data_IF_446201576639
#
_entry.id   IF_446201576639
#
_cell.length_a   1.000
_cell.length_b   1.000
_cell.length_c   1.000
_cell.angle_alpha   90.00
_cell.angle_beta   90.00
_cell.angle_gamma   90.00
#
_symmetry.space_group_name_H-M   'P 1'
#
loop_
_entity.id
_entity.type
_entity.pdbx_description
1 polymer ?
#
# COMPACT_ATOMS: atom_id res chain seq x y z
N UNK A 1 -17.45 -4.89 8.49
CA UNK A 1 -16.39 -5.09 9.22
C UNK A 1 -14.90 -4.88 8.54
N UNK A 2 -14.36 -4.16 9.01
CA UNK A 2 -12.82 -4.18 8.43
C UNK A 2 -11.80 -3.98 9.53
N UNK A 3 -11.30 -4.66 8.81
CA UNK A 3 -10.08 -5.57 10.01
C UNK A 3 -8.79 -5.82 9.12
N UNK A 4 -7.63 -5.74 10.14
CA UNK A 4 -6.00 -6.15 9.26
C UNK A 4 -5.46 -6.98 9.83
N UNK A 5 -5.06 -8.00 9.64
CA UNK A 5 -4.37 -9.50 10.20
C UNK A 5 -2.62 -9.56 9.68
N UNK A 6 -1.65 -9.61 10.26
CA UNK A 6 -0.46 -9.97 10.19
C UNK A 6 -0.55 -10.87 8.98
N UNK A 7 -0.09 -10.75 7.95
CA UNK A 7 0.14 -12.16 6.56
C UNK A 7 0.63 -13.47 6.97
N UNK A 8 0.60 -14.40 6.33
CA UNK A 8 1.28 -15.46 7.30
C UNK A 8 1.83 -16.31 5.98
N UNK A 9 2.18 -17.41 5.63
CA UNK A 9 2.68 -17.98 4.74
C UNK A 9 1.46 -18.85 3.75
N UNK A 10 0.45 -19.24 4.61
CA UNK A 10 -0.76 -19.19 3.73
C UNK A 10 -1.27 -18.74 3.38
N UNK A 11 -1.25 -17.20 3.16
CA UNK A 11 -1.99 -15.81 1.99
C UNK A 11 -1.04 -15.68 0.96
N UNK A 12 0.49 -16.31 1.18
CA UNK A 12 1.18 -15.68 -0.22
C UNK A 12 0.58 -15.88 -1.89
N UNK A 13 -0.50 -17.25 -1.63
CA UNK A 13 -1.35 -17.41 -2.72
C UNK A 13 -2.11 -16.36 -2.96
N UNK A 14 -2.58 -15.63 -2.31
CA UNK A 14 -4.06 -14.39 -2.16
C UNK A 14 -2.60 -13.09 -2.92
N UNK A 15 -1.55 -12.95 -1.51
CA UNK A 15 -1.10 -11.97 -2.22
C UNK A 15 -0.50 -12.06 -3.60
N UNK A 16 0.03 -12.66 -4.28
CA UNK A 16 0.52 -12.97 -5.72
C UNK A 16 -0.84 -12.77 -6.56
N UNK A 17 -1.67 -13.38 -6.09
CA UNK A 17 -2.75 -13.00 -7.12
C UNK A 17 -3.31 -11.55 -7.31
N UNK A 18 -3.64 -11.08 -6.09
CA UNK A 18 -3.47 -9.27 -5.48
C UNK A 18 -2.77 -8.83 -6.65
N UNK A 19 -1.17 -8.96 -6.83
CA UNK A 19 -0.50 -8.43 -7.32
C UNK A 19 -0.70 -8.29 -9.08
N UNK A 20 -0.34 -10.10 -9.20
CA UNK A 20 -1.12 -10.18 -10.57
C UNK A 20 -2.11 -9.29 -11.14
N UNK A 21 -3.12 -9.40 -10.52
CA UNK A 21 -4.33 -8.76 -11.15
C UNK A 21 -4.38 -7.17 -11.27
N UNK A 22 -3.44 -6.57 -10.11
CA UNK A 22 -3.09 -4.62 -10.27
C UNK A 22 -2.12 -4.86 -11.24
N UNK A 23 -1.05 -5.78 -11.99
CA UNK A 23 -0.74 -5.81 -13.01
C UNK A 23 -1.21 -5.87 -14.11
N UNK A 24 -1.88 -7.05 -14.31
CA UNK A 24 -2.44 -7.32 -15.50
C UNK A 24 -3.06 -6.53 -16.59
N UNK A 25 -3.53 -5.65 -16.04
CA UNK A 25 -3.84 -4.04 -16.92
C UNK A 25 -2.81 -3.82 -17.82
N UNK A 26 -1.41 -3.71 -17.27
CA UNK A 26 -0.26 -3.43 -17.78
C UNK A 26 0.44 -4.43 -19.02
N UNK A 27 -0.03 -5.61 -18.88
CA UNK A 27 0.30 -6.61 -19.35
C UNK A 27 -0.75 -6.93 -20.85
N UNK A 28 -1.95 -6.56 -20.64
CA UNK A 28 -2.60 -6.59 -21.37
C UNK A 28 -2.43 -6.33 -22.76
N UNK A 29 -1.35 -5.16 -23.08
CA UNK A 29 -0.72 -4.51 -24.33
C UNK A 29 -0.33 -5.07 -24.97
N UNK A 30 0.56 -6.65 -24.18
CA UNK A 30 1.37 -7.41 -24.72
C UNK A 30 0.81 -8.59 -25.67
N UNK A 31 1.46 -9.25 -26.14
CA UNK A 31 0.99 -10.12 -27.79
C UNK A 31 1.76 -11.61 -26.99
N UNK A 32 1.98 -11.46 -25.58
CA UNK A 32 2.68 -12.41 -24.66
C UNK A 32 1.61 -13.74 -24.41
N UNK A 33 2.27 -14.95 -24.84
CA UNK A 33 1.50 -16.45 -24.26
C UNK A 33 0.82 -15.73 -22.73
N UNK A 34 -0.08 -16.73 -22.15
CA UNK A 34 0.08 -16.76 -20.75
C UNK A 34 1.11 -17.53 -20.08
N UNK A 35 2.01 -18.58 -20.70
CA UNK A 35 2.59 -18.99 -19.73
C UNK A 35 3.80 -17.81 -19.33
N UNK A 36 4.12 -16.98 -21.08
CA UNK A 36 5.35 -16.15 -20.48
C UNK A 36 4.72 -14.94 -19.57
N UNK A 37 3.77 -14.42 -19.68
CA UNK A 37 2.89 -13.40 -18.51
C UNK A 37 2.95 -13.85 -17.20
N UNK A 38 2.89 -15.40 -16.99
CA UNK A 38 2.75 -16.05 -15.58
C UNK A 38 4.50 -15.73 -15.41
N UNK A 39 5.05 -16.26 -15.65
CA UNK A 39 6.60 -16.33 -15.35
C UNK A 39 7.29 -15.09 -15.63
N UNK A 40 6.56 -13.84 -15.84
CA UNK A 40 7.41 -12.54 -16.11
C UNK A 40 6.51 -12.32 -14.28
N UNK A 41 5.28 -12.21 -14.43
CA UNK A 41 4.97 -11.84 -13.03
C UNK A 41 5.57 -12.33 -11.46
N UNK A 42 5.76 -13.79 -12.12
CA UNK A 42 6.67 -14.55 -10.98
C UNK A 42 7.70 -13.82 -10.52
N UNK A 43 8.56 -13.12 -11.54
CA UNK A 43 9.75 -12.98 -11.82
C UNK A 43 9.57 -10.96 -11.53
N UNK A 44 8.36 -10.33 -12.03
CA UNK A 44 8.44 -9.01 -10.80
C UNK A 44 7.84 -9.37 -9.49
N UNK A 45 7.05 -10.19 -8.98
CA UNK A 45 7.14 -10.55 -7.79
C UNK A 45 8.10 -10.53 -6.64
N UNK A 46 9.03 -11.74 -7.36
CA UNK A 46 9.45 -12.04 -6.45
C UNK A 46 11.12 -10.77 -6.30
N UNK A 47 11.14 -10.10 -7.23
CA UNK A 47 12.42 -8.95 -7.32
C UNK A 47 11.52 -8.03 -6.44
N UNK A 48 10.08 -7.64 -6.12
CA UNK A 48 9.46 -7.12 -5.49
C UNK A 48 9.48 -7.22 -3.92
N UNK A 49 9.32 -8.27 -3.32
CA UNK A 49 9.59 -8.69 -2.01
C UNK A 49 10.90 -8.49 -1.81
N UNK A 50 11.98 -8.56 -2.72
CA UNK A 50 13.45 -8.64 -2.17
C UNK A 50 13.66 -6.73 -2.19
N UNK A 51 13.02 -5.95 -3.46
CA UNK A 51 13.78 -5.16 -2.98
C UNK A 51 12.40 -4.40 -1.51
N UNK A 52 11.40 -4.78 -1.37
CA UNK A 52 11.07 -4.39 0.07
C UNK A 52 11.43 -4.46 1.50
N UNK A 53 12.30 -6.04 1.23
CA UNK A 53 12.85 -6.27 2.52
C UNK A 53 14.00 -5.94 2.60
N UNK A 54 14.48 -4.87 1.55
CA UNK A 54 15.77 -4.68 1.60
C UNK A 54 16.10 -3.34 1.55
N UNK A 55 14.51 -2.19 1.29
CA UNK A 55 14.37 -1.23 1.57
C UNK A 55 13.86 -1.08 3.00
N UNK A 56 13.11 -1.59 3.39
CA UNK A 56 12.08 -1.60 4.61
C UNK A 56 12.48 -3.04 5.53
N UNK A 57 13.25 -3.22 6.00
CA UNK A 57 13.80 -4.57 7.00
C UNK A 57 12.58 -4.26 8.00
N UNK A 58 12.43 -3.42 8.49
CA UNK A 58 11.39 -3.44 9.56
C UNK A 58 9.49 -3.41 9.10
N UNK A 59 9.35 -3.62 7.62
CA UNK A 59 7.75 -3.85 6.79
C UNK A 59 7.42 -5.13 7.45
N UNK A 60 6.26 -4.98 7.76
CA UNK A 60 4.91 -5.51 8.17
C UNK A 60 3.92 -5.48 7.32
N UNK A 61 3.86 -6.53 6.85
CA UNK A 61 2.92 -6.84 5.89
C UNK A 61 1.51 -7.75 6.31
N UNK A 62 0.61 -7.26 5.98
CA UNK A 62 -1.13 -7.36 6.58
C UNK A 62 -1.84 -7.27 6.02
N UNK A 63 -2.70 -8.55 6.07
CA UNK A 63 -4.36 -8.85 5.14
C UNK A 63 -5.06 -7.75 5.12
N UNK A 64 -5.59 -7.41 4.60
CA UNK A 64 -6.71 -6.12 4.51
C UNK A 64 -7.86 -7.12 4.36
N UNK A 65 -8.79 -7.23 5.68
CA UNK A 65 -10.44 -8.35 6.01
C UNK A 65 -11.60 -6.94 5.29
N UNK A 66 -12.63 -7.21 5.05
CA UNK A 66 -13.76 -6.41 4.30
C UNK A 66 -14.84 -7.97 4.30
N UNK A 67 -15.57 -7.82 5.53
CA UNK A 67 -16.97 -8.60 5.56
C UNK A 67 -16.17 -10.24 6.14
N UNK A 68 -15.55 -10.32 6.29
CA UNK A 68 -14.74 -11.79 6.52
C UNK A 68 -14.33 -12.24 5.46
N UNK A 69 -14.01 -11.43 4.04
CA UNK A 69 -13.04 -11.20 3.34
C UNK A 69 -11.55 -11.06 2.97
N UNK A 70 -10.76 -11.45 2.45
CA UNK A 70 -9.74 -11.00 1.60
C UNK A 70 -9.70 -9.72 0.80
N UNK A 71 -9.56 -8.52 0.91
CA UNK A 71 -10.13 -7.40 0.35
C UNK A 71 -8.69 -6.51 -0.22
N UNK A 72 -7.56 -7.19 0.13
CA UNK A 72 -6.15 -6.42 -0.15
C UNK A 72 -5.16 -6.72 0.83
N UNK A 73 -4.20 -5.95 0.70
CA UNK A 73 -2.87 -5.75 1.66
C UNK A 73 -2.04 -4.36 1.85
N UNK A 74 -1.65 -4.14 2.96
CA UNK A 74 -0.77 -3.15 3.35
C UNK A 74 0.11 -3.28 3.80
N UNK A 75 1.54 -2.75 3.95
CA UNK A 75 3.05 -2.95 3.95
C UNK A 75 3.25 -1.53 5.23
N UNK A 76 3.33 -2.03 6.09
CA UNK A 76 3.74 -0.37 6.87
C UNK A 76 4.76 -0.90 8.00
N UNK A 77 5.93 0.18 7.95
CA UNK A 77 7.18 0.11 9.09
C UNK A 77 7.04 1.05 9.65
N UNK A 78 7.08 0.51 10.88
CA UNK A 78 7.44 1.66 12.02
C UNK A 78 8.87 1.29 12.57
N UNK A 79 9.72 2.68 12.63
CA UNK A 79 10.64 3.13 13.31
C UNK A 79 10.64 4.11 14.42
N UNK A 80 11.84 4.64 14.79
CA UNK A 80 11.66 5.65 15.51
C UNK A 80 12.03 7.32 15.43
N UNK A 81 11.71 7.45 13.85
CA UNK A 81 11.86 8.32 13.45
C UNK A 81 10.56 8.84 12.54
N UNK A 82 9.86 7.30 12.34
CA UNK A 82 8.84 7.89 11.05
C UNK A 82 7.49 6.58 11.06
N UNK A 83 6.24 6.43 10.52
CA UNK A 83 5.67 5.92 10.64
C UNK A 83 5.33 6.00 9.06
N UNK A 84 5.93 4.86 8.10
CA UNK A 84 6.01 4.55 7.20
C UNK A 84 4.79 3.51 6.24
N UNK A 85 4.10 4.27 5.55
CA UNK A 85 2.80 3.74 4.42
C UNK A 85 4.16 3.36 2.96
N UNK A 86 4.45 2.04 2.97
CA UNK A 86 5.63 1.47 2.05
C UNK A 86 4.35 1.16 0.81
N UNK A 87 3.20 -0.11 1.07
CA UNK A 87 2.23 -0.20 -0.04
C UNK A 87 0.80 -0.38 0.68
N UNK A 88 -0.05 0.28 -0.21
CA UNK A 88 -1.73 -0.09 0.04
C UNK A 88 -1.92 -0.49 -1.33
N UNK A 89 -2.31 -1.91 -1.27
CA UNK A 89 -3.23 -2.70 -2.58
C UNK A 89 -4.32 -2.81 -2.42
N UNK A 90 -5.63 -2.66 -2.80
CA UNK A 90 -6.88 -2.87 -2.28
C UNK A 90 -7.32 -3.56 -3.78
N UNK A 91 -7.89 -5.00 -3.94
CA UNK A 91 -8.76 -5.64 -4.65
C UNK A 91 -9.63 -4.82 -5.49
N UNK A 92 -10.00 -4.62 -6.60
CA UNK A 92 -10.60 -3.97 -7.52
C UNK A 92 -12.28 -4.10 -6.99
N UNK A 93 -12.44 -4.85 -6.89
CA UNK A 93 -14.16 -5.38 -6.39
C UNK A 93 -14.00 -4.63 -4.99
N UNK A 94 -13.24 -4.00 -4.28
CA UNK A 94 -13.73 -3.63 -3.06
C UNK A 94 -12.85 -1.84 -3.07
N UNK A 95 -13.03 -1.64 -4.25
CA UNK A 95 -12.19 -0.42 -4.09
C UNK A 95 -13.41 0.90 -4.37
N UNK A 96 -13.29 2.12 -3.65
CA UNK A 96 -14.11 2.99 -4.22
C UNK A 96 -15.57 2.89 -2.89
N UNK A 97 -14.78 2.04 -1.83
CA UNK A 97 -16.24 1.64 -0.75
C UNK A 97 -15.38 1.91 0.82
N UNK A 98 -14.15 3.31 0.49
CA UNK A 98 -13.84 4.06 1.78
C UNK A 98 -12.57 3.20 2.35
N UNK A 99 -12.13 1.88 2.05
CA UNK A 99 -11.66 1.10 2.43
C UNK A 99 -10.06 1.66 2.91
N UNK A 100 -9.41 2.57 1.69
CA UNK A 100 -8.15 2.69 1.59
C UNK A 100 -8.18 3.98 2.57
N UNK A 101 -9.30 4.85 2.42
CA UNK A 101 -9.32 6.17 3.48
C UNK A 101 -9.16 6.09 4.91
N UNK A 102 -10.30 4.43 5.30
CA UNK A 102 -10.24 4.06 6.88
C UNK A 102 -8.81 3.74 7.49
N UNK A 103 -8.22 2.58 6.37
CA UNK A 103 -6.80 2.21 6.63
C UNK A 103 -5.79 3.94 7.10
N UNK A 104 -5.87 4.67 5.90
CA UNK A 104 -4.80 5.45 6.23
C UNK A 104 -5.65 6.84 7.20
N UNK A 105 -6.51 6.69 7.66
CA UNK A 105 -7.13 7.29 8.87
C UNK A 105 -6.69 6.54 10.56
N UNK A 106 -6.72 5.36 9.89
CA UNK A 106 -6.40 4.48 11.42
C UNK A 106 -4.74 4.66 11.53
N UNK A 107 -3.95 4.67 10.73
CA UNK A 107 -2.21 5.17 10.24
C UNK A 107 -2.04 6.91 11.15
N UNK A 108 -2.52 7.46 10.74
CA UNK A 108 -2.67 9.03 10.87
C UNK A 108 -3.09 8.79 12.68
N UNK A 109 -3.86 7.78 12.96
CA UNK A 109 -4.41 7.95 14.32
C UNK A 109 -3.41 7.56 15.05
N UNK A 110 -2.46 6.14 14.74
CA UNK A 110 -0.94 5.72 15.15
C UNK A 110 -0.03 6.31 15.13
N UNK A 111 -0.17 7.13 14.16
CA UNK A 111 1.67 8.24 13.86
C UNK A 111 1.08 9.20 14.55
N UNK A 112 -0.10 9.90 14.94
CA UNK A 112 -0.50 10.86 16.46
C UNK A 112 0.40 10.32 17.62
N UNK A 113 -0.40 9.52 17.66
CA UNK A 113 -0.72 8.58 19.46
C UNK A 113 1.31 8.60 19.89
N UNK A 114 1.84 7.93 18.40
CA UNK A 114 3.37 7.59 18.59
C UNK A 114 3.99 8.93 18.72
N UNK A 115 3.21 10.06 18.37
CA UNK A 115 4.30 11.02 18.00
C UNK A 115 5.05 11.07 16.76
N UNK A 116 4.91 9.99 15.86
CA UNK A 116 5.77 9.83 15.11
C UNK A 116 5.41 10.61 13.15
N UNK A 117 5.91 11.31 12.34
CA UNK A 117 5.33 11.45 11.58
C UNK A 117 4.86 10.33 10.41
N UNK A 118 3.38 10.41 9.59
CA UNK A 118 3.19 9.27 8.66
C UNK A 118 3.81 9.74 6.97
N UNK A 119 4.17 8.80 6.99
CA UNK A 119 4.98 9.33 5.26
C UNK A 119 4.66 8.25 4.25
N UNK A 120 4.84 8.68 3.04
CA UNK A 120 4.77 7.89 1.80
C UNK A 120 5.54 8.22 0.68
N UNK A 121 5.82 7.34 -0.57
CA UNK A 121 5.87 7.78 -1.65
C UNK A 121 4.83 7.58 -2.79
N UNK A 122 4.66 7.98 -3.35
CA UNK A 122 3.30 7.87 -4.30
C UNK A 122 4.30 8.57 -5.40
N UNK A 123 3.77 7.39 -6.59
CA UNK A 123 4.16 8.33 -8.29
C UNK A 123 3.21 9.16 -8.27
N UNK A 124 3.88 10.05 -9.55
CA UNK A 124 2.80 11.24 -9.53
C UNK A 124 1.82 10.91 -10.80
N UNK A 125 2.12 10.30 -11.55
CA UNK A 125 0.74 9.33 -11.92
C UNK A 125 -0.94 8.71 -11.18
N UNK A 126 0.03 8.48 -10.33
CA UNK A 126 -0.94 7.15 -9.47
C UNK A 126 -2.02 8.10 -9.06
N UNK A 127 -3.51 7.40 -9.09
CA UNK A 127 -4.61 8.16 -8.59
C UNK A 127 -4.49 8.64 -7.34
N UNK A 128 -4.04 7.84 -6.84
CA UNK A 128 -4.61 7.58 -4.88
C UNK A 128 -3.63 9.10 -4.44
N UNK A 129 -3.41 10.06 -5.56
CA UNK A 129 -1.93 10.45 -4.98
C UNK A 129 -3.41 12.03 -4.69
N UNK A 130 -4.30 11.64 -5.38
CA UNK A 130 -5.51 13.17 -4.83
C UNK A 130 -6.11 12.19 -3.54
N UNK A 131 -6.03 10.82 -2.93
CA UNK A 131 -6.66 10.49 -1.97
C UNK A 131 -5.98 11.37 -0.69
N UNK A 132 -4.23 10.71 -1.26
CA UNK A 132 -3.47 11.57 0.36
C UNK A 132 -3.23 12.77 0.50
N UNK A 133 -3.90 13.62 -0.73
CA UNK A 133 -3.85 14.94 -0.58
C UNK A 133 -5.14 15.48 0.09
N UNK A 134 -6.18 15.14 -0.41
CA UNK A 134 -7.47 14.99 1.12
C UNK A 134 -7.43 14.58 2.16
N UNK A 135 -6.63 13.28 2.47
CA UNK A 135 -6.17 13.50 3.83
C UNK A 135 -5.23 14.33 4.44
N UNK A 136 -5.05 15.32 4.26
CA UNK A 136 -3.87 16.66 4.30
C UNK A 136 -2.39 15.59 4.41
N UNK A 137 -2.21 14.85 3.70
CA UNK A 137 -1.15 14.66 3.53
C UNK A 137 -0.09 16.00 2.41
N UNK A 138 1.05 16.30 2.99
CA UNK A 138 1.58 17.44 1.39
C UNK A 138 2.68 16.97 1.25
N UNK A 139 3.65 17.22 0.16
CA UNK A 139 4.61 16.92 -0.36
C UNK A 139 5.97 17.53 0.42
N UNK A 140 6.86 16.45 0.68
CA UNK A 140 8.23 17.19 1.58
C UNK A 140 9.19 16.97 0.46
N UNK A 141 9.16 16.60 -0.56
CA UNK A 141 9.88 16.53 -2.10
C UNK A 141 9.97 15.25 -2.80
N UNK A 142 10.15 15.50 -4.04
CA UNK A 142 9.94 14.83 -5.05
C UNK A 142 11.39 14.68 -5.84
N UNK A 143 11.15 13.13 -6.51
CA UNK A 143 12.17 13.36 -8.05
C UNK A 143 11.31 13.07 -9.42
N UNK A 144 11.89 12.43 -10.28
CA UNK A 144 11.36 12.39 -11.50
C UNK A 144 9.88 12.14 -11.89
N UNK A 145 9.65 10.48 -11.03
CA UNK A 145 8.74 9.86 -10.66
C UNK A 145 8.03 9.54 -9.49
N UNK A 146 8.31 10.16 -8.59
CA UNK A 146 7.90 9.98 -7.00
C UNK A 146 7.40 11.09 -6.46
N UNK A 147 6.50 11.41 -5.66
CA UNK A 147 6.11 12.44 -4.55
C UNK A 147 6.34 11.91 -3.22
N UNK A 148 7.65 12.42 -2.78
CA UNK A 148 7.40 12.00 -0.82
C UNK A 148 6.50 12.99 -0.33
N UNK A 149 5.48 12.19 0.05
CA UNK A 149 4.25 12.89 1.58
C UNK A 149 4.68 12.68 2.65
N UNK A 150 3.93 13.82 3.48
CA UNK A 150 3.94 13.76 5.07
C UNK A 150 2.88 13.82 5.53
N UNK A 151 2.02 13.26 6.36
CA UNK A 151 0.80 13.98 7.08
C UNK A 151 1.50 14.42 8.54
N UNK A 152 0.29 15.68 8.54
CA UNK A 152 0.73 16.25 10.04
C UNK A 152 0.48 15.05 11.04
N UNK A 153 0.62 15.10 12.65
CA UNK A 153 0.35 14.54 13.59
C UNK A 153 -0.95 15.54 14.61
N UNK A 154 -1.18 16.91 13.67
CA UNK A 154 -2.23 17.64 14.35
C UNK A 154 -3.25 16.80 14.50
N UNK A 155 -3.88 16.30 15.17
CA UNK A 155 -4.38 15.40 15.74
C UNK A 155 -6.02 16.64 15.66
N UNK A 156 -6.88 16.62 14.36
CA UNK A 156 -7.81 17.26 13.97
C UNK A 156 -8.88 16.63 15.33
N UNK A 157 -8.84 17.32 16.01
CA UNK A 157 -9.96 17.24 17.30
C UNK A 157 -10.55 18.62 16.88
N UNK A 158 -11.71 18.35 16.08
CA UNK A 158 -12.76 18.83 14.89
C UNK A 158 -13.66 18.49 14.75
N UNK A 159 -14.73 17.74 15.80
CA UNK A 159 -16.02 17.86 15.93
C UNK A 159 -17.03 17.96 14.94
#
# INVERSE_FOLDING_TARGET
>A
MLQTKPARDEDEVFLFELFALLRSNELGLTNWDPAMRQNFLQMQWSAQKHSYAMQFPLGNESIIWHHGQPAGRIIVQKDLNELRLIDISIHPDYQNLGIGKALIQELQTEASVSQLPLRLSVLKTNPALNLYIRLGFFSIGENEMYMFMESNNSCNMNQ
#
